data_IF_312924479040
#
_entry.id   IF_312924479040
#
_cell.length_a   1.000
_cell.length_b   1.000
_cell.length_c   1.000
_cell.angle_alpha   90.00
_cell.angle_beta   90.00
_cell.angle_gamma   90.00
#
_symmetry.space_group_name_H-M   'P 1'
#
loop_
_entity.id
_entity.type
_entity.pdbx_description
1 polymer ?
#
# COMPACT_ATOMS: atom_id res chain seq x y z
N UNK A 1 7.05 -15.13 0.04
CA UNK A 1 6.96 -13.22 -0.15
C UNK A 1 7.32 -12.57 0.92
N UNK A 2 8.30 -11.86 1.14
CA UNK A 2 8.60 -10.54 2.88
C UNK A 2 7.83 -9.38 2.18
N UNK A 3 7.41 -8.53 3.64
CA UNK A 3 7.07 -7.51 3.61
C UNK A 3 7.91 -6.57 2.71
N UNK A 4 9.18 -6.52 2.85
CA UNK A 4 10.12 -5.82 1.93
C UNK A 4 10.21 -6.20 0.41
N UNK A 5 9.42 -7.00 -0.10
CA UNK A 5 9.72 -7.95 -1.31
C UNK A 5 8.56 -7.40 -2.24
N UNK A 6 7.20 -6.49 -1.51
CA UNK A 6 6.51 -6.19 -2.27
C UNK A 6 5.63 -4.60 -2.26
N UNK A 7 5.22 -4.09 -3.02
CA UNK A 7 4.09 -3.01 -2.81
C UNK A 7 2.64 -3.26 -2.81
N UNK A 8 1.82 -2.64 -1.43
CA UNK A 8 0.32 -2.93 -1.29
C UNK A 8 -0.13 -1.47 -1.44
N UNK A 9 -1.15 -1.72 -2.81
CA UNK A 9 -2.02 -0.52 -3.34
C UNK A 9 -3.30 -0.84 -2.38
N UNK A 10 -3.93 0.47 -2.02
CA UNK A 10 -5.36 0.52 -2.08
C UNK A 10 -5.91 1.38 -3.42
N UNK A 11 -6.92 0.70 -4.00
CA UNK A 11 -7.32 0.81 -5.48
C UNK A 11 -8.69 1.57 -4.97
N UNK A 12 -9.27 2.24 -5.57
CA UNK A 12 -10.54 2.98 -5.82
C UNK A 12 -10.84 2.55 -7.28
N UNK A 13 -11.58 1.93 -7.51
CA UNK A 13 -12.08 1.21 -8.83
C UNK A 13 -10.81 0.83 -9.37
N UNK A 14 -10.27 1.19 -10.70
CA UNK A 14 -9.28 1.29 -11.27
C UNK A 14 -7.68 1.47 -11.26
N UNK A 15 -8.10 2.68 -9.94
CA UNK A 15 -7.20 3.75 -9.93
C UNK A 15 -6.58 3.41 -8.87
N UNK A 16 -4.58 3.27 -8.07
CA UNK A 16 -4.55 3.06 -7.16
C UNK A 16 -4.89 4.91 -6.76
N UNK A 17 -5.01 4.96 -5.06
CA UNK A 17 -5.22 6.35 -4.03
C UNK A 17 -4.07 6.08 -3.25
N UNK A 18 -3.23 5.36 -2.68
CA UNK A 18 -2.39 4.88 -1.95
C UNK A 18 -1.53 4.08 -1.94
N UNK A 19 -0.02 3.74 -1.93
CA UNK A 19 0.65 2.82 -2.01
C UNK A 19 1.91 2.72 -0.92
N UNK A 20 1.92 1.57 -0.35
CA UNK A 20 2.73 1.12 0.75
C UNK A 20 3.74 0.68 0.32
N UNK A 21 5.08 0.64 1.01
CA UNK A 21 6.46 -0.29 0.85
C UNK A 21 6.76 0.03 1.52
N UNK A 22 7.77 -1.36 2.36
CA UNK A 22 8.24 -1.19 3.24
C UNK A 22 9.87 -1.21 3.24
N UNK A 23 10.28 -0.36 3.57
CA UNK A 23 11.98 -0.29 3.15
C UNK A 23 13.02 -0.70 4.24
N UNK A 24 14.25 -0.13 4.48
CA UNK A 24 14.65 -0.02 5.58
C UNK A 24 14.89 0.48 7.06
N UNK A 25 14.13 1.71 6.78
CA UNK A 25 13.40 2.29 7.77
C UNK A 25 12.40 2.53 8.44
N UNK A 26 11.23 1.80 7.81
CA UNK A 26 9.69 1.64 8.26
C UNK A 26 9.10 1.42 6.80
N UNK A 27 8.04 1.60 7.03
CA UNK A 27 7.22 1.78 5.91
C UNK A 27 6.88 3.13 5.57
N UNK A 28 6.82 2.93 4.20
CA UNK A 28 6.37 4.57 3.65
C UNK A 28 5.37 4.53 2.49
N UNK A 29 4.36 5.65 2.85
CA UNK A 29 3.23 5.72 2.34
C UNK A 29 3.34 6.45 1.20
N UNK A 30 3.24 6.54 -0.23
CA UNK A 30 2.93 7.10 -0.94
C UNK A 30 1.43 7.30 -1.64
N UNK A 31 1.33 8.81 -2.00
CA UNK A 31 -0.02 9.57 -2.21
C UNK A 31 -0.46 9.31 -4.08
N UNK A 32 -1.10 9.42 -4.56
CA UNK A 32 -1.32 9.63 -5.88
C UNK A 32 -0.81 11.11 -6.35
N UNK A 33 -0.33 12.03 -5.77
CA UNK A 33 0.55 13.14 -6.08
C UNK A 33 2.17 12.90 -5.56
N UNK A 34 2.26 11.84 -5.94
CA UNK A 34 4.09 11.55 -5.60
C UNK A 34 4.38 11.81 -3.97
N UNK A 35 3.58 12.45 -3.36
CA UNK A 35 4.19 12.50 -1.80
C UNK A 35 4.33 11.74 -0.81
N UNK A 36 5.18 11.27 -0.48
CA UNK A 36 5.58 10.11 0.29
C UNK A 36 6.02 10.62 1.66
N UNK A 37 5.35 9.72 2.81
CA UNK A 37 5.37 10.00 4.12
C UNK A 37 5.98 8.75 4.65
N UNK A 38 6.63 8.89 5.77
CA UNK A 38 7.12 7.62 6.68
C UNK A 38 5.62 7.47 7.25
N UNK A 39 5.03 6.00 7.61
CA UNK A 39 4.46 5.44 8.48
C UNK A 39 5.01 4.20 9.13
N UNK A 40 3.98 4.06 10.17
CA UNK A 40 4.20 2.72 10.85
C UNK A 40 3.17 1.65 11.02
N UNK A 41 4.06 0.79 10.96
CA UNK A 41 2.99 -0.68 10.73
C UNK A 41 1.00 -0.64 10.93
N UNK A 42 1.15 0.20 12.30
CA UNK A 42 -0.08 0.13 12.99
C UNK A 42 -1.41 1.02 12.12
N UNK A 43 -0.49 2.48 12.00
CA UNK A 43 -1.02 3.22 10.35
C UNK A 43 -1.25 2.41 9.32
N UNK A 44 -0.58 1.89 8.82
CA UNK A 44 -0.67 0.78 7.94
C UNK A 44 -2.09 -0.22 8.09
N UNK A 45 -1.82 -0.85 9.08
CA UNK A 45 -3.23 -1.29 9.24
C UNK A 45 -4.11 -0.79 9.04
N UNK A 46 -4.03 0.33 9.87
CA UNK A 46 -5.62 1.06 9.99
C UNK A 46 -6.16 1.51 8.88
N UNK A 47 -5.33 1.90 7.84
CA UNK A 47 -5.70 2.33 5.94
C UNK A 47 -6.35 1.16 5.54
N UNK A 48 -5.84 -0.26 5.66
CA UNK A 48 -5.98 -1.43 5.30
C UNK A 48 -7.26 -2.19 5.82
N UNK A 49 -7.54 -2.19 7.09
CA UNK A 49 -8.82 -3.01 7.86
C UNK A 49 -10.07 -2.42 7.28
N UNK A 50 -10.15 -0.94 7.10
CA UNK A 50 -11.59 -0.50 6.79
C UNK A 50 -11.64 -0.90 5.27
N UNK A 51 -10.71 -0.96 4.17
CA UNK A 51 -10.45 -1.48 3.01
C UNK A 51 -10.80 -3.05 2.62
N UNK A 52 -10.27 -3.85 3.48
CA UNK A 52 -10.69 -4.96 3.41
C UNK A 52 -11.56 -5.82 4.21
N UNK A 53 -12.19 -5.06 5.20
CA UNK A 53 -13.85 -5.04 6.07
C UNK A 53 -14.80 -4.97 4.65
N UNK A 54 -14.42 -4.35 3.61
CA UNK A 54 -15.68 -3.80 2.92
C UNK A 54 -16.61 -2.30 3.67
N UNK A 55 -16.17 -1.92 4.87
CA UNK A 55 -16.65 -0.81 5.30
C UNK A 55 -16.55 0.80 4.67
N UNK A 56 -15.13 0.37 3.75
CA UNK A 56 -15.21 1.66 2.64
C UNK A 56 -16.16 1.58 1.83
N UNK A 57 -17.30 0.68 1.39
CA UNK A 57 -17.99 0.28 0.27
C UNK A 57 -17.01 -0.44 -1.08
N UNK A 58 -18.33 -1.22 -1.80
CA UNK A 58 -17.61 -1.93 -2.91
C UNK A 58 -16.35 -1.66 -4.22
N UNK A 59 -16.22 -0.04 -3.94
CA UNK A 59 -15.20 0.54 -5.10
C UNK A 59 -13.65 0.47 -4.52
N UNK A 60 -13.59 -0.09 -3.08
CA UNK A 60 -12.13 0.01 -2.75
C UNK A 60 -12.14 -1.64 -2.70
N UNK A 61 -10.30 -1.64 -2.97
CA UNK A 61 -10.13 -3.05 -3.19
C UNK A 61 -8.64 -2.77 -2.88
N UNK A 62 -8.05 -3.99 -2.23
CA UNK A 62 -6.39 -4.05 -1.78
C UNK A 62 -5.70 -4.96 -2.86
N UNK A 63 -4.76 -4.48 -3.06
CA UNK A 63 -3.87 -5.12 -4.34
C UNK A 63 -2.09 -5.20 -3.89
N UNK A 64 -2.09 -6.71 -3.58
CA UNK A 64 -0.45 -6.47 -3.78
C UNK A 64 0.21 -7.00 -4.99
N UNK A 65 1.32 -6.55 -4.68
CA UNK A 65 2.17 -6.87 -6.02
C UNK A 65 3.63 -7.21 -5.81
N UNK A 66 4.52 -8.13 -6.07
CA UNK A 66 5.59 -8.36 -5.88
C UNK A 66 6.88 -7.05 -6.51
N UNK A 67 7.58 -6.59 -6.26
CA UNK A 67 8.49 -5.67 -6.33
C UNK A 67 9.59 -6.46 -7.47
N UNK A 68 9.38 -6.04 -8.50
CA UNK A 68 10.31 -6.09 -10.20
C UNK A 68 11.48 -5.67 -9.81
N UNK A 69 12.54 -7.15 -9.41
CA UNK A 69 13.75 -7.17 -9.29
C UNK A 69 13.92 -6.78 -10.65
N UNK A 70 14.87 -5.54 -10.64
CA UNK A 70 15.46 -5.16 -11.28
C UNK A 70 16.96 -6.05 -11.61
N UNK A 71 16.86 -7.24 -12.47
CA UNK A 71 18.20 -8.08 -12.61
C UNK A 71 19.00 -6.78 -13.57
N UNK A 72 20.17 -6.68 -12.91
CA UNK A 72 20.96 -5.61 -13.16
C UNK A 72 22.12 -6.20 -13.28
#
# INVERSE_FOLDING_TARGET
MKNSECTIYIMFKDRWIQKFKKEKDGWKLTTTKGKVYPCSAEQLLSHLLPAIAGTKGQNVTVKVEPDQKIET
#
